data_IF_742011901805
#
_entry.id   IF_742011901805
#
_cell.length_a   1.000
_cell.length_b   1.000
_cell.length_c   1.000
_cell.angle_alpha   90.00
_cell.angle_beta   90.00
_cell.angle_gamma   90.00
#
_symmetry.space_group_name_H-M   'P 1'
#
loop_
_entity.id
_entity.type
_entity.pdbx_description
1 polymer ?
#
# COMPACT_ATOMS: atom_id res chain seq x y z
N UNK A 1 30.73 -32.56 41.07
CA UNK A 1 29.77 -33.35 41.86
C UNK A 1 28.63 -33.37 41.38
N UNK A 2 27.73 -33.83 40.39
CA UNK A 2 27.41 -35.34 40.81
C UNK A 2 27.48 -36.64 39.60
N UNK A 3 27.98 -38.11 39.84
CA UNK A 3 28.18 -38.60 39.21
C UNK A 3 26.79 -39.38 38.41
N UNK A 4 26.60 -39.17 37.26
CA UNK A 4 25.60 -40.40 36.74
C UNK A 4 25.75 -41.73 37.00
N UNK A 5 25.14 -42.80 37.66
CA UNK A 5 24.89 -44.00 37.62
C UNK A 5 24.75 -44.55 36.26
N UNK A 6 25.01 -45.55 36.22
CA UNK A 6 24.91 -46.38 34.99
C UNK A 6 23.78 -47.49 35.32
N UNK A 7 22.77 -47.21 34.68
CA UNK A 7 21.69 -48.46 34.97
C UNK A 7 21.62 -49.29 34.16
N UNK A 8 22.18 -50.76 33.71
CA UNK A 8 21.79 -51.88 33.06
C UNK A 8 20.44 -51.97 33.07
N UNK A 9 19.87 -51.62 32.12
CA UNK A 9 17.92 -52.33 32.03
C UNK A 9 18.13 -53.51 31.03
N UNK A 10 18.08 -54.59 31.45
CA UNK A 10 17.38 -55.98 31.20
C UNK A 10 16.26 -56.24 30.11
N UNK A 11 16.61 -55.38 28.66
CA UNK A 11 15.32 -55.89 28.19
C UNK A 11 14.88 -57.36 27.74
N UNK A 12 13.93 -58.05 28.46
CA UNK A 12 13.91 -58.95 28.14
C UNK A 12 13.22 -59.64 26.48
N UNK A 13 13.92 -60.32 25.70
CA UNK A 13 13.12 -60.81 24.66
C UNK A 13 12.28 -60.93 24.66
N UNK A 14 11.20 -60.91 24.27
CA UNK A 14 9.73 -61.12 23.89
C UNK A 14 9.59 -62.09 22.21
N UNK A 15 9.97 -62.64 22.07
CA UNK A 15 9.49 -63.21 20.38
C UNK A 15 7.77 -63.11 20.92
N UNK A 16 7.10 -62.73 19.96
CA UNK A 16 5.71 -62.86 19.69
C UNK A 16 5.71 -63.41 18.76
N UNK A 17 5.57 -64.97 18.93
CA UNK A 17 5.83 -65.54 18.05
C UNK A 17 3.96 -66.08 17.40
N UNK A 18 3.49 -64.97 16.36
CA UNK A 18 2.39 -65.84 16.20
C UNK A 18 2.03 -66.97 15.56
N UNK A 19 1.53 -68.27 16.22
CA UNK A 19 1.19 -69.55 15.68
C UNK A 19 0.21 -69.42 13.97
N UNK A 20 1.42 -69.13 12.82
CA UNK A 20 0.73 -69.95 12.03
C UNK A 20 0.84 -71.05 11.29
N UNK A 21 -0.15 -71.89 11.32
CA UNK A 21 -0.33 -73.37 10.77
C UNK A 21 0.45 -73.89 9.95
N UNK A 22 1.12 -74.77 9.55
CA UNK A 22 1.65 -75.40 8.36
C UNK A 22 0.89 -76.22 7.50
N UNK A 23 0.18 -75.26 6.67
CA UNK A 23 -0.09 -75.94 5.48
C UNK A 23 0.70 -75.50 4.40
N UNK A 24 1.76 -76.80 4.17
CA UNK A 24 2.41 -76.76 3.18
C UNK A 24 1.66 -77.42 1.63
N UNK A 25 1.30 -76.33 0.78
CA UNK A 25 1.08 -76.39 -0.78
C UNK A 25 2.33 -76.19 -1.49
N UNK A 26 2.45 -77.21 -2.67
CA UNK A 26 3.58 -77.10 -3.93
C UNK A 26 2.84 -76.50 -5.05
N UNK A 27 2.83 -74.79 -5.03
CA UNK A 27 2.12 -74.26 -6.30
C UNK A 27 1.48 -73.17 -6.10
N UNK A 28 2.87 -72.21 -6.94
CA UNK A 28 2.84 -70.88 -7.21
C UNK A 28 1.81 -70.33 -7.25
N UNK A 29 1.39 -69.30 -5.98
CA UNK A 29 0.64 -67.95 -6.24
C UNK A 29 1.41 -67.09 -5.19
N UNK A 30 2.08 -65.43 -6.17
CA UNK A 30 2.96 -64.51 -5.10
C UNK A 30 2.24 -64.06 -3.74
N UNK A 31 2.34 -64.23 -2.39
CA UNK A 31 1.60 -63.54 -1.91
C UNK A 31 1.25 -61.93 -1.64
N UNK A 32 0.31 -61.49 -1.51
CA UNK A 32 -0.25 -60.36 -1.32
C UNK A 32 -0.16 -60.34 -0.02
N UNK A 33 0.52 -58.62 0.24
CA UNK A 33 1.12 -58.57 1.45
C UNK A 33 0.04 -57.49 2.05
N UNK A 34 -0.20 -57.39 3.72
CA UNK A 34 -1.43 -56.28 4.69
C UNK A 34 -0.12 -55.64 5.43
N UNK A 35 -0.30 -54.40 4.77
CA UNK A 35 0.30 -53.28 5.67
C UNK A 35 -0.86 -52.08 6.00
N UNK A 36 -0.56 -51.19 7.17
CA UNK A 36 -2.01 -50.17 7.44
C UNK A 36 -3.39 -50.81 6.84
N UNK A 37 -3.69 -51.72 6.84
CA UNK A 37 -5.29 -51.88 6.40
C UNK A 37 -5.04 -52.32 5.41
N UNK A 38 -4.31 -51.87 3.88
CA UNK A 38 -4.75 -52.38 2.69
C UNK A 38 -3.58 -53.45 2.52
N UNK A 39 -4.28 -53.79 1.07
CA UNK A 39 -3.59 -55.15 0.90
C UNK A 39 -2.81 -54.75 -0.72
N UNK A 40 -1.64 -55.13 -0.81
CA UNK A 40 -0.37 -54.87 -1.58
C UNK A 40 -0.03 -56.28 -2.43
N UNK A 41 0.37 -56.06 -3.45
CA UNK A 41 0.59 -57.50 -4.37
C UNK A 41 2.28 -57.56 -4.11
N UNK A 42 2.68 -58.87 -4.15
CA UNK A 42 4.06 -58.99 -4.37
C UNK A 42 5.23 -58.33 -5.54
N UNK A 43 5.98 -57.59 -5.06
CA UNK A 43 6.91 -56.69 -6.16
C UNK A 43 6.04 -55.19 -5.95
N UNK A 44 4.89 -55.01 -5.14
CA UNK A 44 4.74 -53.41 -4.51
C UNK A 44 5.91 -52.53 -3.89
N UNK A 45 6.07 -51.30 -4.57
CA UNK A 45 7.01 -50.49 -3.26
C UNK A 45 6.02 -49.96 -2.85
N UNK A 46 6.22 -49.10 -1.38
CA UNK A 46 4.46 -48.23 -1.01
C UNK A 46 4.66 -47.52 -0.12
N UNK A 47 4.73 -46.28 0.36
CA UNK A 47 4.72 -45.67 1.50
C UNK A 47 4.89 -45.59 2.99
N UNK A 48 5.75 -45.90 4.12
CA UNK A 48 5.25 -46.14 5.22
C UNK A 48 4.52 -45.23 6.06
N UNK A 49 3.81 -46.27 6.99
CA UNK A 49 2.98 -45.05 7.62
C UNK A 49 3.53 -44.08 8.40
N UNK A 50 4.89 -43.82 8.67
CA UNK A 50 5.74 -42.92 9.74
C UNK A 50 5.78 -41.75 8.84
N UNK A 51 5.75 -41.74 7.46
CA UNK A 51 5.58 -40.86 6.60
C UNK A 51 7.20 -40.09 5.97
N UNK A 52 7.88 -41.13 5.85
CA UNK A 52 9.39 -41.02 5.58
C UNK A 52 10.32 -42.34 5.28
N UNK A 53 9.69 -43.51 5.49
CA UNK A 53 9.85 -45.04 4.94
C UNK A 53 9.44 -45.20 3.59
N UNK A 54 10.00 -46.12 3.17
CA UNK A 54 9.15 -47.08 1.75
C UNK A 54 9.36 -48.60 2.28
N UNK A 55 8.39 -49.10 2.21
CA UNK A 55 8.13 -50.69 2.09
C UNK A 55 7.80 -51.40 0.63
N UNK A 56 8.29 -52.19 0.97
CA UNK A 56 8.19 -53.41 -0.46
C UNK A 56 7.51 -54.39 0.16
N UNK A 57 6.64 -55.14 -1.07
CA UNK A 57 5.75 -56.62 -0.70
C UNK A 57 6.66 -57.73 -1.21
N UNK A 58 7.16 -58.49 -0.48
CA UNK A 58 8.38 -59.52 -1.10
C UNK A 58 7.14 -61.11 -1.56
N UNK A 59 7.59 -61.76 -2.27
CA UNK A 59 6.60 -62.78 -2.69
C UNK A 59 6.17 -64.09 -2.44
N UNK A 60 6.80 -63.90 -0.64
CA UNK A 60 6.16 -64.59 0.03
C UNK A 60 5.07 -64.21 0.91
N UNK A 61 4.57 -63.09 1.67
CA UNK A 61 4.12 -62.38 1.61
C UNK A 61 4.06 -61.07 2.35
N UNK A 62 5.39 -61.18 2.87
CA UNK A 62 6.16 -60.15 3.83
C UNK A 62 6.36 -58.72 3.35
N UNK A 63 6.13 -57.83 4.38
CA UNK A 63 6.61 -56.34 4.14
C UNK A 63 8.03 -56.03 4.81
N UNK A 64 8.54 -55.52 3.66
CA UNK A 64 9.96 -55.20 4.47
C UNK A 64 10.29 -53.33 4.27
N UNK A 65 10.68 -52.61 5.51
CA UNK A 65 10.53 -51.21 5.23
C UNK A 65 12.15 -50.48 5.43
N UNK A 66 12.49 -49.81 4.48
CA UNK A 66 13.46 -48.73 5.43
C UNK A 66 13.07 -48.32 6.88
N UNK A 67 14.62 -48.27 7.24
CA UNK A 67 14.63 -47.86 8.55
C UNK A 67 15.07 -46.36 9.02
N UNK A 68 14.74 -45.43 8.02
CA UNK A 68 15.11 -44.14 7.90
C UNK A 68 14.54 -43.80 9.69
N UNK A 69 15.57 -43.28 10.23
CA UNK A 69 15.13 -42.36 11.39
C UNK A 69 13.87 -41.65 10.88
N UNK A 70 12.72 -41.46 10.86
CA UNK A 70 12.59 -40.19 10.50
C UNK A 70 12.09 -38.81 11.42
N UNK A 71 12.68 -37.62 11.06
CA UNK A 71 12.72 -36.47 11.51
C UNK A 71 11.96 -35.75 11.76
N UNK A 72 10.84 -35.21 12.60
CA UNK A 72 9.89 -34.39 12.86
C UNK A 72 10.04 -32.85 11.99
N UNK A 73 10.94 -32.64 11.44
CA UNK A 73 11.13 -31.13 10.46
C UNK A 73 11.81 -30.50 11.57
N UNK A 74 11.50 -29.25 11.12
CA UNK A 74 11.78 -28.11 12.47
C UNK A 74 10.97 -26.94 11.98
N UNK A 75 11.68 -26.21 13.18
CA UNK A 75 10.91 -24.88 13.61
C UNK A 75 11.28 -23.86 13.83
N UNK A 76 11.15 -22.67 12.68
CA UNK A 76 11.69 -21.13 12.31
C UNK A 76 10.32 -20.57 12.61
N UNK A 77 10.69 -19.36 13.64
CA UNK A 77 9.47 -18.61 13.49
C UNK A 77 8.11 -18.99 14.08
N UNK A 78 8.30 -20.15 15.24
CA UNK A 78 6.90 -20.43 15.19
C UNK A 78 6.45 -21.64 14.12
N UNK A 79 6.57 -21.33 13.15
CA UNK A 79 5.72 -22.38 11.97
C UNK A 79 7.01 -23.17 11.47
N UNK A 80 6.08 -24.90 11.39
CA UNK A 80 6.74 -25.75 11.43
C UNK A 80 6.87 -25.96 9.62
N UNK A 81 8.25 -26.93 9.37
CA UNK A 81 8.65 -26.55 7.99
C UNK A 81 9.31 -28.47 8.00
N UNK A 82 8.69 -28.48 7.00
CA UNK A 82 9.51 -30.33 6.43
C UNK A 82 10.76 -30.72 6.09
N UNK A 83 11.46 -31.65 6.37
CA UNK A 83 12.77 -31.67 6.00
C UNK A 83 13.14 -31.73 4.41
N UNK A 84 13.81 -30.80 3.84
CA UNK A 84 14.44 -30.11 2.98
C UNK A 84 13.57 -29.30 2.14
N UNK A 85 12.31 -28.89 2.86
CA UNK A 85 11.80 -26.86 2.34
C UNK A 85 12.89 -26.27 2.73
N UNK A 86 12.47 -25.22 1.75
CA UNK A 86 13.29 -24.11 1.48
C UNK A 86 12.12 -22.75 2.22
N UNK A 87 12.39 -21.85 2.75
CA UNK A 87 11.80 -20.77 3.00
C UNK A 87 11.75 -19.34 3.30
N UNK A 88 11.80 -18.46 3.01
CA UNK A 88 12.07 -16.97 3.16
C UNK A 88 12.35 -16.95 4.91
N UNK A 89 14.04 -15.90 4.89
CA UNK A 89 13.79 -15.48 6.44
C UNK A 89 12.74 -14.56 7.26
N UNK A 90 12.96 -13.96 8.11
CA UNK A 90 12.47 -13.18 9.03
C UNK A 90 12.70 -11.95 8.27
N UNK A 91 14.08 -11.63 8.48
CA UNK A 91 15.13 -10.70 7.59
C UNK A 91 14.35 -9.94 6.43
N UNK A 92 13.65 -10.90 5.64
CA UNK A 92 13.20 -10.21 4.38
C UNK A 92 14.38 -10.66 3.38
N UNK A 93 14.90 -10.79 3.08
CA UNK A 93 16.69 -11.31 2.67
C UNK A 93 16.97 -12.72 2.26
N UNK A 94 17.07 -13.24 3.40
CA UNK A 94 17.97 -14.37 3.58
C UNK A 94 16.33 -15.61 2.80
N UNK A 95 17.51 -16.84 2.38
CA UNK A 95 16.61 -17.95 2.43
C UNK A 95 17.28 -19.20 3.14
N UNK A 96 15.99 -19.68 4.01
CA UNK A 96 16.30 -20.85 5.02
C UNK A 96 15.64 -21.82 4.35
N UNK A 97 16.29 -23.23 4.84
CA UNK A 97 16.52 -24.57 4.28
C UNK A 97 16.07 -25.47 6.00
N UNK A 98 15.13 -26.24 5.77
CA UNK A 98 14.94 -27.15 6.92
C UNK A 98 15.76 -28.30 6.45
N UNK A 99 16.59 -28.90 7.44
CA UNK A 99 18.08 -29.73 6.76
C UNK A 99 17.25 -31.11 7.29
N UNK A 100 17.62 -32.46 7.15
CA UNK A 100 17.29 -33.74 7.57
C UNK A 100 17.76 -33.83 9.09
N UNK A 101 18.43 -33.02 9.93
CA UNK A 101 18.65 -33.42 11.04
C UNK A 101 17.55 -32.41 12.03
N UNK A 102 16.72 -31.93 11.51
CA UNK A 102 15.89 -31.03 12.36
C UNK A 102 16.33 -29.52 12.56
N UNK A 103 17.85 -29.08 11.94
CA UNK A 103 18.07 -27.90 11.91
C UNK A 103 17.68 -27.13 11.01
N UNK A 104 17.27 -25.41 11.31
CA UNK A 104 17.81 -24.60 10.16
C UNK A 104 18.84 -24.57 9.85
N UNK A 105 18.99 -24.20 8.63
CA UNK A 105 20.34 -23.32 7.92
C UNK A 105 19.62 -21.95 6.69
N UNK A 106 20.04 -21.04 7.26
CA UNK A 106 19.95 -20.19 6.25
C UNK A 106 21.19 -19.42 5.84
N UNK A 107 20.83 -18.78 4.55
CA UNK A 107 22.22 -17.84 4.14
C UNK A 107 21.94 -16.83 4.82
N UNK A 108 23.54 -16.19 4.57
CA UNK A 108 24.00 -15.03 5.43
C UNK A 108 24.25 -13.65 4.28
N UNK A 109 23.21 -13.09 3.76
CA UNK A 109 23.47 -11.58 3.16
C UNK A 109 23.52 -10.66 4.07
N UNK A 110 23.94 -10.08 4.02
CA UNK A 110 23.53 -8.53 4.16
C UNK A 110 22.37 -7.60 3.72
N UNK A 111 20.99 -7.84 4.90
CA UNK A 111 20.13 -7.75 4.15
C UNK A 111 20.20 -5.49 3.84
N UNK A 112 19.39 -5.13 2.66
CA UNK A 112 20.15 -4.04 2.49
C UNK A 112 19.63 -3.36 3.71
N UNK A 113 19.96 -2.00 3.88
CA UNK A 113 19.58 -1.07 4.62
C UNK A 113 17.81 -0.26 4.37
N UNK A 114 17.01 -0.29 5.11
CA UNK A 114 16.05 0.35 4.60
C UNK A 114 15.62 1.63 5.48
N UNK A 115 15.00 2.71 4.93
CA UNK A 115 14.34 3.83 5.65
C UNK A 115 12.45 3.48 5.59
N UNK A 116 11.92 3.93 6.89
CA UNK A 116 10.53 4.09 6.60
C UNK A 116 10.28 5.41 6.41
N UNK A 117 9.42 6.20 5.39
CA UNK A 117 9.14 7.46 5.41
C UNK A 117 7.51 8.06 4.88
N UNK A 118 6.64 7.85 5.84
CA UNK A 118 5.21 8.23 5.47
C UNK A 118 4.23 7.24 4.87
N UNK A 119 5.17 5.73 5.37
CA UNK A 119 4.46 4.49 5.44
C UNK A 119 4.71 3.93 4.07
N UNK A 120 6.16 4.76 3.52
CA UNK A 120 6.51 4.02 2.22
C UNK A 120 8.08 3.29 2.84
N UNK A 121 8.68 2.73 1.76
CA UNK A 121 10.11 2.28 2.19
C UNK A 121 10.66 2.15 1.18
N UNK A 122 12.21 2.79 1.66
CA UNK A 122 13.20 3.26 0.56
C UNK A 122 14.52 2.35 1.17
N UNK A 123 15.84 2.22 0.08
CA UNK A 123 16.83 1.80 0.34
C UNK A 123 17.64 2.80 0.44
N UNK A 124 18.57 2.17 1.29
CA UNK A 124 19.76 3.24 1.75
C UNK A 124 20.48 3.76 0.10
N UNK A 125 20.49 4.91 0.18
CA UNK A 125 21.40 5.79 -0.62
C UNK A 125 20.37 6.32 -1.87
N UNK A 126 18.74 5.68 -1.53
CA UNK A 126 17.78 6.76 -2.20
C UNK A 126 17.50 8.06 -2.39
N UNK A 127 17.42 8.46 -2.86
CA UNK A 127 16.41 9.85 -2.48
C UNK A 127 15.01 10.42 -2.99
N UNK A 128 14.49 11.17 -2.50
CA UNK A 128 12.65 10.88 -2.54
C UNK A 128 12.10 12.28 -1.87
N UNK A 129 11.15 13.07 -2.79
CA UNK A 129 10.51 14.02 -2.36
C UNK A 129 9.85 13.82 -0.93
N UNK A 130 10.36 15.11 -0.09
CA UNK A 130 9.41 15.52 1.14
C UNK A 130 8.06 15.42 1.12
N UNK A 131 6.86 15.57 -0.22
CA UNK A 131 5.71 15.60 -0.40
C UNK A 131 5.26 17.89 0.00
N UNK A 132 6.23 18.52 0.08
CA UNK A 132 6.31 19.61 0.64
C UNK A 132 6.28 20.70 -0.63
N UNK A 133 7.36 19.71 -1.53
CA UNK A 133 6.91 20.69 -3.14
C UNK A 133 8.46 21.28 -2.98
N UNK A 134 8.94 21.17 -1.83
CA UNK A 134 10.27 21.49 -2.39
C UNK A 134 11.72 20.80 -1.70
N UNK A 135 11.13 20.26 -0.70
CA UNK A 135 12.10 19.41 -0.20
C UNK A 135 12.22 17.69 -0.88
N UNK A 136 13.65 17.61 -0.79
CA UNK A 136 14.26 16.15 -0.82
C UNK A 136 14.81 15.55 0.33
N UNK A 137 14.39 14.19 0.30
CA UNK A 137 14.94 13.57 1.46
C UNK A 137 15.53 12.35 1.11
N UNK A 138 16.46 11.70 1.93
CA UNK A 138 17.52 10.74 1.42
C UNK A 138 17.82 9.72 2.91
N UNK A 139 17.48 8.11 2.20
CA UNK A 139 17.32 7.10 3.36
C UNK A 139 19.38 6.92 3.64
N UNK A 140 19.30 6.97 4.54
CA UNK A 140 20.85 7.20 5.07
C UNK A 140 21.47 5.37 4.62
N UNK A 141 22.65 5.09 5.35
CA UNK A 141 23.20 4.19 5.51
C UNK A 141 23.04 3.19 6.90
N UNK A 142 22.20 4.29 7.80
CA UNK A 142 22.06 3.84 8.73
C UNK A 142 20.54 3.54 9.37
N UNK A 143 19.61 3.65 8.31
CA UNK A 143 18.16 3.31 8.17
C UNK A 143 17.44 4.93 8.72
N UNK A 144 18.00 5.62 8.73
CA UNK A 144 17.50 7.37 9.15
C UNK A 144 17.25 8.32 7.86
N UNK A 145 16.00 8.78 7.75
CA UNK A 145 15.75 9.48 6.48
C UNK A 145 16.67 10.70 7.13
N UNK A 146 16.41 11.57 6.37
CA UNK A 146 17.16 13.28 6.57
C UNK A 146 16.91 13.90 5.15
N UNK A 147 16.09 15.11 5.42
CA UNK A 147 15.38 15.89 4.24
C UNK A 147 16.40 17.12 4.29
N UNK A 148 16.35 17.97 3.21
CA UNK A 148 16.36 19.15 3.37
C UNK A 148 15.99 19.84 4.04
N UNK A 149 16.01 21.52 4.05
CA UNK A 149 15.42 22.16 5.08
C UNK A 149 14.98 23.65 3.95
N UNK A 150 14.47 23.27 3.29
CA UNK A 150 14.31 24.70 2.20
C UNK A 150 12.94 25.25 2.95
N UNK A 151 12.88 26.61 2.32
CA UNK A 151 11.37 27.02 2.77
C UNK A 151 11.02 27.15 1.55
N UNK A 152 9.63 26.15 1.44
CA UNK A 152 8.98 26.25 0.13
C UNK A 152 8.37 27.21 -0.12
N UNK A 153 8.31 27.78 -1.50
CA UNK A 153 7.71 28.97 -2.25
C UNK A 153 6.33 28.46 -1.60
N UNK A 154 5.08 29.64 -1.43
CA UNK A 154 3.68 29.41 -0.72
C UNK A 154 3.68 29.69 -2.29
N UNK A 155 2.32 28.89 -2.05
CA UNK A 155 1.33 29.53 -3.50
C UNK A 155 0.43 30.24 -3.07
N UNK A 156 -0.51 31.27 -3.49
CA UNK A 156 -1.26 31.94 -2.96
C UNK A 156 -2.33 31.77 -3.84
N UNK A 157 -3.81 31.59 -3.20
CA UNK A 157 -5.45 31.70 -3.75
C UNK A 157 -5.77 33.22 -4.08
N UNK A 158 -6.05 33.37 -4.79
CA UNK A 158 -6.80 34.34 -5.49
C UNK A 158 -7.86 34.40 -6.72
N UNK A 159 -8.99 34.71 -6.06
CA UNK A 159 -10.35 34.30 -6.88
C UNK A 159 -10.42 32.97 -7.47
N UNK A 160 -10.22 32.03 -7.04
CA UNK A 160 -10.21 30.95 -7.52
C UNK A 160 -8.95 30.45 -8.21
N UNK A 161 -7.89 31.32 -8.62
CA UNK A 161 -7.04 30.80 -9.29
C UNK A 161 -5.51 30.78 -8.29
N UNK A 162 -4.57 30.20 -8.23
CA UNK A 162 -3.31 30.09 -8.14
C UNK A 162 -2.15 30.65 -8.50
N UNK A 163 -1.62 31.20 -7.48
CA UNK A 163 -0.31 32.20 -8.22
C UNK A 163 0.83 31.70 -7.38
N UNK A 164 1.96 31.72 -7.89
CA UNK A 164 3.36 31.54 -7.18
C UNK A 164 3.97 32.65 -6.36
N UNK A 165 4.31 32.61 -5.62
CA UNK A 165 5.32 33.64 -4.85
C UNK A 165 6.32 34.31 -5.63
N UNK A 166 5.58 35.63 -5.52
CA UNK A 166 6.71 36.85 -6.54
C UNK A 166 5.89 36.92 -7.87
N UNK A 167 4.82 36.28 -8.40
CA UNK A 167 3.73 36.57 -8.94
C UNK A 167 2.87 37.99 -9.13
N UNK A 168 3.11 38.71 -10.09
CA UNK A 168 2.02 39.57 -9.95
C UNK A 168 0.83 40.06 -10.70
N UNK A 169 -0.26 39.82 -10.75
CA UNK A 169 -1.52 39.86 -11.41
C UNK A 169 -2.70 41.02 -11.64
N UNK A 170 -3.56 41.01 -12.12
CA UNK A 170 -4.58 42.37 -12.34
C UNK A 170 -5.28 42.01 -10.62
N UNK A 171 -5.90 43.01 -9.97
CA UNK A 171 -6.83 42.61 -8.94
C UNK A 171 -8.18 42.86 -10.10
N UNK A 172 -8.96 41.93 -8.93
CA UNK A 172 -10.26 41.87 -9.67
C UNK A 172 -11.19 43.62 -9.79
N UNK A 173 -10.75 44.42 -8.99
CA UNK A 173 -10.90 45.66 -9.49
C UNK A 173 -10.87 46.52 -10.55
N UNK A 174 -9.76 45.55 -11.43
CA UNK A 174 -9.90 46.40 -12.61
C UNK A 174 -8.68 47.33 -12.72
N UNK A 175 -8.29 47.72 -11.73
CA UNK A 175 -7.32 48.79 -11.84
C UNK A 175 -5.88 48.50 -10.78
N UNK A 176 -5.81 47.90 -10.20
CA UNK A 176 -4.76 47.32 -9.01
C UNK A 176 -3.76 46.71 -9.32
N UNK A 177 -2.77 45.73 -9.05
CA UNK A 177 -2.34 44.82 -9.25
C UNK A 177 -2.19 44.55 -7.95
N UNK A 178 -2.03 43.04 -7.66
CA UNK A 178 -1.78 42.25 -6.93
C UNK A 178 -0.48 40.95 -6.79
N UNK A 179 0.23 41.33 -5.46
CA UNK A 179 1.21 40.36 -6.04
C UNK A 179 1.15 39.49 -4.72
N UNK A 180 1.22 37.83 -5.07
CA UNK A 180 1.57 36.98 -3.87
C UNK A 180 3.25 36.69 -3.30
N UNK A 181 2.76 36.93 -1.86
CA UNK A 181 4.13 36.91 -1.16
C UNK A 181 3.90 36.39 -0.01
N UNK A 182 4.38 34.75 -0.13
CA UNK A 182 4.93 33.83 1.45
C UNK A 182 3.02 33.50 1.81
N UNK A 183 2.71 33.55 0.87
CA UNK A 183 1.13 32.64 0.46
C UNK A 183 0.25 33.53 1.11
N UNK A 184 0.55 35.41 0.85
CA UNK A 184 -0.26 36.20 1.32
C UNK A 184 -0.42 36.57 -0.12
N UNK A 185 -1.95 37.38 -0.07
CA UNK A 185 -1.91 37.99 -1.61
C UNK A 185 -2.28 39.65 -1.19
N UNK A 186 -1.19 40.56 -1.69
CA UNK A 186 -1.00 42.01 -1.09
C UNK A 186 -1.20 42.84 -2.88
N UNK A 187 -2.32 43.55 -2.64
CA UNK A 187 -2.71 44.07 -3.66
C UNK A 187 -2.29 45.98 -3.90
N UNK A 188 -2.09 46.50 -4.89
CA UNK A 188 -2.25 47.95 -4.76
C UNK A 188 -3.33 48.85 -4.18
N UNK A 189 -3.01 49.85 -3.80
CA UNK A 189 -4.52 50.64 -3.01
C UNK A 189 -4.94 52.02 -3.95
N UNK A 190 -4.62 51.54 -5.46
CA UNK A 190 -5.34 52.96 -6.17
C UNK A 190 -6.77 53.26 -5.82
N UNK A 191 -7.16 54.29 -6.25
CA UNK A 191 -8.61 54.86 -6.11
C UNK A 191 -8.58 54.45 -7.79
N UNK A 192 -10.23 53.25 -8.11
CA UNK A 192 -9.86 52.68 -9.25
C UNK A 192 -11.20 53.98 -9.71
N UNK A 193 -11.05 54.98 -11.35
CA UNK A 193 -12.10 55.06 -11.52
C UNK A 193 -12.72 54.04 -12.26
N UNK A 194 -14.21 53.79 -11.71
CA UNK A 194 -15.36 52.47 -12.34
C UNK A 194 -15.66 52.63 -13.56
N UNK A 195 -15.08 51.66 -14.14
CA UNK A 195 -15.05 51.26 -15.45
C UNK A 195 -16.32 50.05 -15.78
N UNK A 196 -17.43 50.70 -15.59
CA UNK A 196 -18.84 49.63 -15.68
C UNK A 196 -18.44 48.33 -17.29
N UNK A 197 -17.79 48.63 -18.20
CA UNK A 197 -17.01 47.63 -18.82
C UNK A 197 -16.13 46.76 -18.52
N UNK A 198 -15.62 46.84 -18.07
CA UNK A 198 -14.54 45.79 -16.78
C UNK A 198 -15.07 44.78 -15.58
N UNK A 199 -16.17 45.70 -15.33
CA UNK A 199 -16.68 44.93 -14.10
C UNK A 199 -17.73 44.08 -14.21
N UNK A 200 -17.24 42.92 -14.93
CA UNK A 200 -18.03 41.53 -15.24
C UNK A 200 -19.31 40.86 -14.19
N UNK A 201 -18.44 40.97 -12.69
CA UNK A 201 -19.23 40.66 -11.74
C UNK A 201 -20.26 41.51 -11.35
N UNK A 202 -20.66 42.26 -12.26
CA UNK A 202 -21.35 43.88 -11.75
C UNK A 202 -22.36 44.15 -13.22
N UNK A 203 -23.85 43.99 -12.61
CA UNK A 203 -24.79 44.34 -13.78
C UNK A 203 -25.51 46.04 -12.98
N UNK A 204 -25.07 46.65 -13.90
CA UNK A 204 -25.07 48.32 -13.75
C UNK A 204 -26.95 48.60 -14.28
N UNK A 205 -27.47 49.05 -13.58
CA UNK A 205 -28.97 49.73 -13.91
C UNK A 205 -28.90 50.81 -14.28
N UNK A 206 -29.95 51.79 -15.16
CA UNK A 206 -30.23 52.57 -15.25
C UNK A 206 -30.70 53.46 -14.12
N UNK A 207 -30.63 55.03 -13.86
CA UNK A 207 -30.73 55.98 -12.97
C UNK A 207 -32.13 55.88 -12.54
N UNK A 208 -32.91 55.50 -13.42
CA UNK A 208 -34.76 55.24 -13.36
C UNK A 208 -34.82 54.25 -12.36
N UNK A 209 -33.93 53.05 -12.74
CA UNK A 209 -34.64 51.75 -11.96
C UNK A 209 -33.58 51.67 -10.72
N UNK A 210 -32.44 52.33 -10.38
CA UNK A 210 -31.55 52.71 -9.15
C UNK A 210 -32.59 53.40 -8.32
N UNK A 211 -33.35 54.23 -8.61
CA UNK A 211 -34.40 55.16 -7.81
C UNK A 211 -35.67 54.81 -7.63
N UNK A 212 -36.33 53.62 -8.58
CA UNK A 212 -37.29 52.94 -8.17
C UNK A 212 -36.77 51.82 -7.33
N UNK A 213 -35.83 51.33 -7.00
CA UNK A 213 -35.19 50.30 -5.66
C UNK A 213 -35.22 48.90 -6.53
N UNK A 214 -33.42 48.84 -6.71
CA UNK A 214 -33.27 47.09 -7.90
C UNK A 214 -33.48 46.32 -6.60
N UNK A 215 -34.13 45.29 -7.04
CA UNK A 215 -34.20 44.13 -6.62
C UNK A 215 -32.95 43.40 -7.07
N UNK A 216 -31.90 42.78 -6.48
CA UNK A 216 -31.30 41.89 -6.91
C UNK A 216 -31.06 40.57 -6.58
N UNK A 217 -31.09 39.17 -7.69
CA UNK A 217 -31.19 37.97 -7.73
C UNK A 217 -30.43 37.73 -6.55
N UNK A 218 -31.11 36.11 -6.21
CA UNK A 218 -30.44 35.41 -5.07
C UNK A 218 -28.68 35.34 -5.85
N UNK A 219 -28.01 35.18 -4.49
CA UNK A 219 -26.32 34.92 -4.49
C UNK A 219 -25.75 36.92 -4.90
N UNK A 220 -26.55 37.55 -5.02
CA UNK A 220 -26.05 38.94 -5.51
C UNK A 220 -26.54 39.83 -4.47
N UNK A 221 -25.49 41.17 -4.57
CA UNK A 221 -25.81 42.25 -3.49
C UNK A 221 -25.74 43.54 -4.24
N UNK A 222 -27.12 44.70 -3.45
CA UNK A 222 -27.38 45.79 -4.19
C UNK A 222 -26.26 46.84 -4.24
N UNK A 223 -25.45 47.64 -4.85
CA UNK A 223 -24.71 49.04 -4.65
C UNK A 223 -24.84 49.82 -5.29
N UNK A 224 -24.08 50.83 -4.90
CA UNK A 224 -24.19 52.26 -5.06
C UNK A 224 -22.46 52.59 -5.30
N UNK A 225 -21.97 53.01 -6.75
CA UNK A 225 -20.89 53.74 -6.44
C UNK A 225 -21.12 55.31 -7.47
N UNK A 226 -19.84 56.06 -7.67
CA UNK A 226 -19.50 56.69 -8.93
C UNK A 226 -20.07 56.80 -10.35
N UNK A 227 -20.09 55.51 -10.43
CA UNK A 227 -21.05 55.36 -12.05
C UNK A 227 -21.91 54.73 -11.79
N UNK A 228 -22.58 54.37 -10.88
CA UNK A 228 -24.12 54.21 -11.04
C UNK A 228 -24.73 53.39 -9.38
N UNK A 229 -25.27 52.81 -9.83
CA UNK A 229 -25.94 51.65 -8.70
C UNK A 229 -26.45 50.31 -9.59
N UNK A 230 -26.65 48.95 -9.02
CA UNK A 230 -27.19 47.36 -9.47
C UNK A 230 -27.17 47.00 -8.62
N UNK A 231 -26.65 45.51 -8.91
CA UNK A 231 -25.93 44.53 -8.33
C UNK A 231 -24.84 43.55 -8.83
N UNK A 232 -24.06 43.16 -7.60
CA UNK A 232 -22.59 42.85 -7.73
C UNK A 232 -22.64 41.24 -6.84
N UNK A 233 -22.17 40.02 -7.29
CA UNK A 233 -22.00 39.08 -7.10
C UNK A 233 -20.70 38.90 -6.50
N UNK A 234 -20.69 37.78 -6.08
CA UNK A 234 -19.14 37.57 -5.01
C UNK A 234 -18.23 37.46 -5.81
N UNK A 235 -16.76 38.03 -5.41
CA UNK A 235 -15.62 38.21 -6.11
C UNK A 235 -14.72 37.12 -6.42
N UNK A 236 -15.03 36.24 -5.42
CA UNK A 236 -14.54 35.03 -5.60
C UNK A 236 -15.21 34.01 -6.81
N UNK A 237 -16.10 34.58 -7.55
CA UNK A 237 -17.18 33.95 -8.49
C UNK A 237 -15.73 34.19 -9.79
N UNK A 238 -15.70 32.75 -10.65
CA UNK A 238 -15.01 32.69 -12.00
C UNK A 238 -15.76 33.75 -13.19
N UNK A 239 -14.84 34.33 -14.11
CA UNK A 239 -15.36 35.06 -14.96
C UNK A 239 -16.28 33.94 -15.53
N UNK A 240 -15.79 32.87 -15.95
CA UNK A 240 -16.25 32.14 -17.32
C UNK A 240 -16.06 30.80 -16.01
N UNK A 241 -17.58 29.91 -16.16
CA UNK A 241 -17.20 28.18 -15.97
C UNK A 241 -17.09 27.46 -17.17
N UNK A 242 -15.84 26.69 -17.11
CA UNK A 242 -15.50 25.89 -18.33
C UNK A 242 -15.91 24.52 -18.03
N UNK A 243 -17.34 24.38 -18.80
CA UNK A 243 -17.69 23.21 -18.95
C UNK A 243 -17.49 22.10 -20.04
N UNK A 244 -16.30 22.34 -20.54
CA UNK A 244 -16.35 21.22 -21.56
C UNK A 244 -15.28 19.89 -20.72
N UNK A 245 -15.64 19.18 -21.55
CA UNK A 245 -14.88 17.68 -20.88
C UNK A 245 -13.59 17.94 -21.05
N UNK A 246 -13.32 16.77 -19.89
CA UNK A 246 -13.81 16.33 -18.68
C UNK A 246 -14.63 16.49 -17.70
N UNK A 247 -14.25 17.89 -17.15
CA UNK A 247 -15.25 18.53 -16.12
C UNK A 247 -16.51 19.24 -16.43
N UNK A 248 -17.31 18.44 -16.24
CA UNK A 248 -18.95 19.10 -16.49
C UNK A 248 -18.52 20.33 -15.21
N UNK A 249 -19.50 21.05 -15.40
CA UNK A 249 -19.97 22.12 -14.47
C UNK A 249 -20.50 21.37 -13.68
N UNK A 250 -20.65 22.11 -12.19
CA UNK A 250 -21.80 22.05 -10.63
C UNK A 250 -22.97 23.08 -11.02
N UNK A 251 -23.84 22.22 -11.34
CA UNK A 251 -25.26 23.09 -11.40
C UNK A 251 -25.43 24.61 -9.95
N UNK A 252 -24.87 23.61 -9.22
CA UNK A 252 -25.35 24.52 -7.37
C UNK A 252 -24.22 25.71 -7.73
N UNK A 253 -22.33 25.63 -7.91
CA UNK A 253 -21.69 26.45 -8.39
C UNK A 253 -21.90 27.54 -9.17
N UNK A 254 -22.75 26.99 -10.30
CA UNK A 254 -22.87 27.83 -11.28
C UNK A 254 -24.38 28.59 -10.95
N UNK A 255 -25.11 28.73 -9.85
CA UNK A 255 -26.17 28.84 -9.26
C UNK A 255 -25.55 30.27 -8.55
N UNK A 256 -24.51 29.88 -7.87
CA UNK A 256 -23.95 30.97 -7.21
C UNK A 256 -23.19 32.07 -8.18
N UNK A 257 -23.31 32.18 -8.39
CA UNK A 257 -22.34 33.08 -9.54
C UNK A 257 -23.32 33.55 -10.60
N UNK A 258 -24.40 34.14 -10.68
CA UNK A 258 -25.41 34.41 -11.95
C UNK A 258 -24.50 35.38 -13.16
N UNK A 259 -23.61 35.96 -12.52
CA UNK A 259 -23.55 36.64 -13.89
C UNK A 259 -21.88 35.93 -14.32
N UNK A 260 -21.20 35.41 -13.83
CA UNK A 260 -20.04 34.28 -14.31
C UNK A 260 -20.71 33.88 -16.10
N UNK A 261 -19.85 33.63 -17.14
CA UNK A 261 -20.27 33.31 -18.29
C UNK A 261 -20.12 31.78 -18.19
N UNK A 262 -20.82 31.14 -19.38
CA UNK A 262 -20.34 29.64 -19.49
C UNK A 262 -20.27 29.27 -21.09
N UNK A 263 -18.65 28.63 -20.89
CA UNK A 263 -18.16 28.13 -21.62
C UNK A 263 -18.34 26.76 -21.86
N UNK A 264 -18.73 26.45 -23.12
CA UNK A 264 -19.37 24.37 -23.91
C UNK A 264 -18.01 24.50 -25.04
#
# INVERSE_FOLDING_TARGET
MTTARSLMVFAALWLAACSGSTTKDPGGSGGDCSYGGKSYSAGDSFPSSDGCNTCSCAQDGQVACTLLACVDGCSYDGKSHQPGESFPATDGCNQCTCNANGSVSCTEKACATTCEYQGKTYVAGQSFPAGDGCNECFCQDNGKVSCTLAICAQTCSYAGKEYKDGESFPSLDGCNTCTCTSGGVGCTKKACACDPSKEWWRKYYTPAECKAGVQCPGYTTPFTNSCGCGCEQDASCPEWFDCMPPSPCDPDQMKQCPYSGVAY
#
